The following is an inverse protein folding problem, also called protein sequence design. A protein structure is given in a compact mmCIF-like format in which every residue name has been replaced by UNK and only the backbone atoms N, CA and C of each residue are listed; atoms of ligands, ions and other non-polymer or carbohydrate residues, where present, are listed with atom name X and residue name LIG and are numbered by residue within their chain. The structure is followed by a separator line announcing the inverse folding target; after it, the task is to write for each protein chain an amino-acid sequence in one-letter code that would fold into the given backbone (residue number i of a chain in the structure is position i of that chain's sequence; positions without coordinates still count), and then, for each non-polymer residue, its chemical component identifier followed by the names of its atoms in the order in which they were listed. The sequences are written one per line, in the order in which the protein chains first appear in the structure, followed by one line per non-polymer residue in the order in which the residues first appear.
data_IF_727679302545
#
_entry.id   IF_727679302545
#
_cell.length_a   1.000
_cell.length_b   1.000
_cell.length_c   1.000
_cell.angle_alpha   90.00
_cell.angle_beta   90.00
_cell.angle_gamma   90.00
#
_symmetry.space_group_name_H-M   'P 1'
#
loop_
_entity.id
_entity.type
_entity.pdbx_description
1 polymer ?
#
# COMPACT_ATOMS: atom_id res chain seq x y z
N UNK A 1 -7.92 2.43 1.53
CA UNK A 1 -6.22 1.95 1.16
C UNK A 1 -6.22 1.31 0.03
N UNK A 2 -5.24 1.36 -0.95
CA UNK A 2 -5.06 1.00 -1.48
C UNK A 2 -3.50 -0.56 -1.10
N UNK A 3 -4.27 -1.57 -0.72
CA UNK A 3 -3.41 -2.49 -0.82
C UNK A 3 -2.98 -3.49 -1.56
N UNK A 4 -1.72 -3.70 -1.15
CA UNK A 4 -1.10 -5.26 -2.03
C UNK A 4 -1.64 -6.50 -1.90
N UNK A 5 -1.19 -7.02 -3.04
CA UNK A 5 -1.88 -8.70 -3.35
C UNK A 5 -1.29 -9.22 -1.58
N UNK A 6 -2.22 -9.90 -1.14
CA UNK A 6 -2.43 -10.84 -0.32
C UNK A 6 -3.31 -12.35 -1.09
N UNK A 7 -3.16 -13.62 -0.68
CA UNK A 7 -3.47 -14.61 -1.45
C UNK A 7 -5.05 -14.63 -1.54
N UNK A 8 -5.44 -14.21 -0.29
CA UNK A 8 -7.03 -14.12 -0.31
C UNK A 8 -7.71 -12.64 -0.47
N UNK A 9 -7.18 -11.76 -1.22
CA UNK A 9 -7.96 -10.40 -1.31
C UNK A 9 -8.68 -10.31 -2.59
N UNK A 10 -10.02 -10.41 -2.62
CA UNK A 10 -10.58 -10.08 -3.88
C UNK A 10 -10.49 -8.93 -4.15
N UNK A 11 -9.85 -7.58 -3.63
CA UNK A 11 -9.94 -6.47 -3.59
C UNK A 11 -8.55 -5.96 -3.65
N UNK A 12 -7.90 -4.69 -4.88
CA UNK A 12 -6.77 -3.77 -4.30
C UNK A 12 -6.78 -3.16 -2.97
N UNK A 13 -8.28 -2.52 -3.13
CA UNK A 13 -8.49 -1.36 -2.01
C UNK A 13 -9.37 -2.02 -0.64
N UNK A 14 -8.99 -1.27 0.06
CA UNK A 14 -9.41 -1.80 1.78
C UNK A 14 -10.18 -0.36 2.14
N UNK A 15 -11.78 -0.22 2.85
CA UNK A 15 -11.68 0.66 3.42
C UNK A 15 -10.86 1.12 5.36
N UNK A 16 -10.46 2.46 5.09
CA UNK A 16 -9.86 2.82 6.29
C UNK A 16 -11.12 2.82 7.44
N UNK A 17 -12.00 3.24 7.40
CA UNK A 17 -12.98 2.91 8.41
C UNK A 17 -13.85 1.71 9.10
N UNK A 18 -13.50 0.68 8.17
CA UNK A 18 -14.31 -0.42 8.55
C UNK A 18 -13.30 -1.83 8.25
N UNK A 19 -11.91 -1.79 7.89
CA UNK A 19 -11.43 -2.43 7.24
C UNK A 19 -11.99 -3.68 5.87
N UNK A 20 -12.87 -3.43 5.74
CA UNK A 20 -13.79 -4.21 5.05
C UNK A 20 -13.05 -3.95 3.36
N UNK A 21 -12.63 -5.26 2.28
CA UNK A 21 -12.17 -4.93 0.83
C UNK A 21 -13.46 -4.09 0.26
N UNK A 22 -13.12 -2.98 -0.90
CA UNK A 22 -13.80 -2.31 -1.72
C UNK A 22 -13.53 -2.79 -2.83
N UNK A 23 -14.98 -3.31 -3.50
CA UNK A 23 -14.57 -3.97 -4.79
C UNK A 23 -14.55 -3.05 -5.78
N UNK A 24 -13.99 -2.85 -6.91
CA UNK A 24 -13.74 -1.99 -8.22
C UNK A 24 -14.50 -1.69 -8.48
N UNK A 25 -16.14 -2.46 -8.49
CA UNK A 25 -17.35 -1.64 -9.53
C UNK A 25 -18.12 -1.24 -9.02
N UNK A 26 -17.46 -1.44 -7.23
CA UNK A 26 -18.41 -0.70 -5.83
C UNK A 26 -17.98 0.94 -6.25
N UNK A 27 -16.75 1.65 -6.99
CA UNK A 27 -16.06 2.46 -7.12
C UNK A 27 -17.02 3.39 -8.01
N UNK A 28 -17.43 4.31 -7.52
CA UNK A 28 -18.60 5.55 -8.40
C UNK A 28 -17.93 5.96 -9.52
N UNK A 29 -16.72 5.98 -9.99
CA UNK A 29 -15.79 6.99 -10.84
C UNK A 29 -15.40 5.98 -11.15
N UNK A 30 -14.86 4.73 -12.00
CA UNK A 30 -13.99 3.78 -12.40
C UNK A 30 -15.17 3.34 -13.62
N UNK A 31 -16.18 4.36 -14.06
CA UNK A 31 -16.79 4.36 -15.56
C UNK A 31 -15.42 4.39 -16.84
N UNK A 32 -14.61 4.73 -16.36
CA UNK A 32 -13.43 4.50 -17.21
C UNK A 32 -12.77 3.60 -17.81
N UNK A 33 -12.80 2.19 -18.93
CA UNK A 33 -12.36 1.57 -19.00
C UNK A 33 -10.97 1.13 -18.75
N UNK A 34 -10.20 2.39 -19.35
CA UNK A 34 -8.26 2.26 -18.95
C UNK A 34 -7.91 2.31 -17.65
N UNK A 35 -9.03 2.88 -16.70
CA UNK A 35 -8.12 2.80 -15.17
C UNK A 35 -8.90 1.81 -14.59
N UNK A 36 -9.95 1.06 -14.97
CA UNK A 36 -9.77 -0.49 -14.35
C UNK A 36 -8.88 -1.17 -14.99
N UNK A 37 -8.17 -1.25 -16.16
CA UNK A 37 -7.92 -2.03 -16.50
C UNK A 37 -5.99 -1.38 -16.09
N UNK A 38 -5.71 -0.30 -15.89
CA UNK A 38 -4.38 0.08 -15.26
C UNK A 38 -4.09 -0.38 -13.62
N UNK A 39 -5.25 -0.48 -13.15
CA UNK A 39 -5.17 -0.91 -11.73
C UNK A 39 -5.38 -2.19 -11.65
N UNK A 40 -5.74 -2.93 -12.54
CA UNK A 40 -5.80 -4.60 -12.85
C UNK A 40 -4.58 -4.85 -12.88
N UNK A 41 -3.74 -4.41 -14.12
CA UNK A 41 -2.30 -4.71 -14.53
C UNK A 41 -1.47 -4.58 -13.42
N UNK A 42 -1.47 -3.62 -12.75
CA UNK A 42 -0.58 -3.42 -11.77
C UNK A 42 -1.01 -4.76 -10.33
N UNK A 43 -2.44 -4.57 -10.53
CA UNK A 43 -2.10 -5.68 -9.54
C UNK A 43 -1.95 -7.25 -9.89
N UNK A 44 -1.70 -7.40 -11.12
CA UNK A 44 -1.11 -8.72 -11.63
C UNK A 44 0.11 -8.89 -11.19
N UNK A 45 0.69 -7.36 -12.31
CA UNK A 45 2.05 -7.42 -11.91
C UNK A 45 3.10 -7.33 -10.43
N UNK A 46 2.03 -7.01 -9.19
CA UNK A 46 2.50 -7.13 -8.25
C UNK A 46 2.45 -8.48 -7.83
N UNK A 47 1.08 -9.01 -8.03
CA UNK A 47 0.96 -10.92 -7.75
C UNK A 47 2.13 -11.38 -8.37
N UNK A 48 2.45 -11.19 -9.72
CA UNK A 48 3.74 -11.91 -10.26
C UNK A 48 5.28 -11.72 -9.09
N UNK A 49 5.38 -10.61 -8.57
CA UNK A 49 6.40 -10.02 -8.17
C UNK A 49 6.86 -11.22 -6.78
N UNK A 50 5.00 -11.27 -6.07
CA UNK A 50 4.78 -12.24 -5.31
C UNK A 50 5.16 -13.34 -4.98
N UNK A 51 4.89 -13.82 -6.23
CA UNK A 51 4.93 -15.45 -6.72
C UNK A 51 6.24 -15.77 -6.99
N UNK A 52 7.05 -14.94 -7.64
CA UNK A 52 8.26 -14.98 -7.57
C UNK A 52 9.13 -14.92 -6.69
N UNK A 53 8.82 -14.25 -5.26
CA UNK A 53 9.49 -13.89 -4.43
C UNK A 53 9.41 -15.11 -3.38
N UNK A 54 8.09 -15.67 -3.58
CA UNK A 54 7.44 -16.83 -2.69
C UNK A 54 8.28 -18.23 -3.11
N UNK A 55 8.61 -18.31 -4.41
CA UNK A 55 9.32 -19.23 -5.11
C UNK A 55 10.63 -19.25 -5.00
N UNK A 56 11.20 -18.49 -4.21
CA UNK A 56 12.65 -18.31 -3.88
C UNK A 56 13.27 -17.82 -5.38
N UNK A 57 12.53 -17.28 -6.38
CA UNK A 57 12.97 -16.83 -7.85
C UNK A 57 13.38 -15.37 -7.96
N UNK A 58 14.50 -15.04 -8.28
CA UNK A 58 15.09 -13.62 -8.01
C UNK A 58 14.75 -12.77 -6.78
N UNK A 59 14.67 -13.06 -5.81
CA UNK A 59 14.43 -12.61 -4.42
C UNK A 59 15.12 -11.29 -4.37
N UNK A 60 16.37 -11.06 -4.33
CA UNK A 60 16.77 -9.63 -4.11
C UNK A 60 16.14 -8.44 -5.35
N UNK A 61 15.55 -9.18 -6.63
CA UNK A 61 14.78 -8.19 -7.73
C UNK A 61 13.07 -7.97 -7.31
N UNK A 62 12.93 -9.30 -7.07
CA UNK A 62 11.23 -8.90 -6.68
C UNK A 62 11.19 -8.45 -5.25
N UNK A 63 12.05 -8.68 -4.45
CA UNK A 63 12.01 -7.95 -2.69
C UNK A 63 11.85 -6.86 -2.74
N UNK A 64 13.00 -5.99 -3.64
CA UNK A 64 13.70 -4.56 -3.67
C UNK A 64 12.12 -3.84 -4.45
N UNK A 65 11.76 -4.37 -5.37
CA UNK A 65 10.30 -4.09 -6.37
C UNK A 65 8.76 -3.82 -5.26
N UNK A 66 8.85 -4.66 -4.20
CA UNK A 66 7.97 -4.79 -3.63
C UNK A 66 8.15 -3.08 -2.50
N UNK A 67 9.44 -3.19 -1.44
CA UNK A 67 9.71 -2.49 -0.39
C UNK A 67 10.67 -1.37 -1.24
N UNK A 68 11.00 -0.63 -1.94
CA UNK A 68 11.45 0.33 -2.39
C UNK A 68 10.58 1.50 -2.68
N UNK A 69 10.46 2.49 -2.22
CA UNK A 69 9.59 3.52 -2.57
C UNK A 69 9.79 4.02 -4.31
N UNK A 70 10.92 3.82 -4.77
CA UNK A 70 11.31 4.55 -6.22
C UNK A 70 11.12 3.35 -7.17
N UNK A 71 10.87 2.10 -6.57
CA UNK A 71 10.79 0.75 -7.79
C UNK A 71 9.62 1.09 -8.68
N UNK A 72 9.61 0.27 -9.88
CA UNK A 72 8.58 1.00 -10.71
C UNK A 72 7.33 0.35 -10.67
N UNK A 73 7.28 -0.95 -9.74
CA UNK A 73 5.80 -1.17 -9.28
C UNK A 73 5.12 -0.41 -8.08
N UNK A 74 6.12 0.08 -7.17
CA UNK A 74 5.73 0.88 -6.35
C UNK A 74 5.10 2.43 -6.77
N UNK A 75 5.93 3.11 -7.56
CA UNK A 75 6.09 4.10 -8.26
C UNK A 75 4.70 3.82 -8.83
N UNK A 76 4.26 2.74 -9.66
CA UNK A 76 2.75 2.86 -10.27
C UNK A 76 2.31 2.88 -9.46
N UNK A 77 1.64 2.02 -8.59
CA UNK A 77 0.52 2.00 -7.11
C UNK A 77 0.19 3.09 -7.06
N UNK A 78 1.37 3.99 -6.42
CA UNK A 78 1.35 5.65 -5.52
C UNK A 78 0.91 6.27 -6.72
N UNK A 79 1.30 6.50 -7.93
CA UNK A 79 0.48 7.25 -8.90
C UNK A 79 -1.68 6.66 -9.55
N UNK A 80 -1.52 5.55 -9.37
CA UNK A 80 -2.67 4.88 -9.36
C UNK A 80 -3.43 5.40 -8.12
N UNK A 81 -3.18 5.48 -6.65
CA UNK A 81 -3.86 5.93 -5.30
C UNK A 81 -3.72 7.44 -5.47
N UNK A 82 -3.16 8.19 -5.90
CA UNK A 82 -3.10 9.59 -5.69
C UNK A 82 -4.02 9.83 -7.23
N UNK A 83 -4.33 9.09 -8.40
CA UNK A 83 -5.23 9.24 -9.22
C UNK A 83 -6.78 9.04 -8.48
N UNK A 84 -6.41 8.25 -7.96
CA UNK A 84 -8.32 7.13 -7.35
C UNK A 84 -8.82 8.55 -6.19
N UNK A 85 -7.36 9.34 -5.59
CA UNK A 85 -7.71 9.93 -4.64
C UNK A 85 -8.49 11.27 -5.12
N UNK A 86 -7.33 11.84 -6.27
CA UNK A 86 -8.27 13.07 -6.80
C UNK A 86 -9.95 12.59 -7.21
N UNK A 87 -10.32 11.63 -7.84
CA UNK A 87 -11.46 11.15 -8.17
C UNK A 87 -12.30 11.07 -7.47
N UNK A 88 -12.18 10.40 -6.29
CA UNK A 88 -13.29 9.91 -4.86
C UNK A 88 -13.34 11.36 -4.17
N UNK A 89 -12.56 12.30 -4.46
CA UNK A 89 -12.75 13.55 -3.41
C UNK A 89 -12.32 13.08 -2.33
N UNK A 90 -11.42 12.20 -1.86
CA UNK A 90 -10.82 11.32 -0.64
C UNK A 90 -9.73 10.82 -0.98
N UNK A 91 -8.27 11.02 0.47
CA UNK A 91 -7.38 10.58 0.45
C UNK A 91 -7.32 8.43 0.16
N UNK A 92 -6.92 8.54 -0.77
CA UNK A 92 -6.01 6.97 -1.24
C UNK A 92 -4.92 6.72 -0.06
N UNK A 93 -4.51 5.89 0.44
CA UNK A 93 -3.22 5.64 1.18
C UNK A 93 -2.48 4.54 0.53
N UNK A 94 -1.38 4.79 -0.35
CA UNK A 94 -0.57 3.27 -0.84
C UNK A 94 -0.49 3.02 0.54
N UNK A 95 -0.08 1.14 0.37
CA UNK A 95 0.33 0.56 1.39
C UNK A 95 1.49 0.29 0.54
N UNK A 96 2.56 0.97 1.26
CA UNK A 96 3.96 0.08 0.81
C UNK A 96 5.02 -0.92 2.15
N UNK A 97 4.96 -1.93 1.46
CA UNK A 97 5.74 -3.05 2.40
C UNK A 97 6.81 -3.02 3.11
N UNK A 98 6.93 -3.19 4.11
CA UNK A 98 8.33 -3.49 5.05
C UNK A 98 8.76 -5.05 4.58
N UNK A 99 10.53 -4.14 4.79
CA UNK A 99 11.41 -5.18 4.08
C UNK A 99 11.58 -5.83 5.72
N UNK A 100 11.29 -6.62 6.02
CA UNK A 100 11.77 -8.06 7.02
C UNK A 100 13.06 -8.06 7.49
N UNK A 101 13.80 -7.81 7.01
CA UNK A 101 15.25 -7.77 7.51
C UNK A 101 16.40 -6.33 7.27
N UNK A 102 15.36 -5.17 7.09
CA UNK A 102 15.71 -4.09 7.13
C UNK A 102 14.96 -2.83 7.92
N UNK A 103 15.28 -2.92 9.20
CA UNK A 103 14.65 -1.73 9.87
C UNK A 103 14.17 -0.26 9.18
N UNK A 104 13.00 -0.54 8.88
CA UNK A 104 12.62 0.57 8.56
C UNK A 104 12.73 1.93 9.57
N UNK A 105 13.13 3.26 9.28
CA UNK A 105 13.70 4.22 10.19
C UNK A 105 12.30 4.08 10.63
N UNK A 106 12.40 3.72 12.06
CA UNK A 106 11.05 4.64 13.16
C UNK A 106 11.97 5.17 14.70
N UNK A 107 10.80 5.86 14.80
CA UNK A 107 11.48 6.31 16.21
C UNK A 107 10.23 6.04 17.60
N UNK A 108 10.90 5.60 18.66
CA UNK A 108 10.00 5.21 19.70
C UNK A 108 9.27 6.46 20.21
N UNK A 109 7.82 6.36 20.65
CA UNK A 109 7.34 7.47 21.20
C UNK A 109 6.26 6.81 22.10
N UNK A 110 6.54 7.09 23.61
CA UNK A 110 6.38 6.40 24.62
C UNK A 110 6.87 4.33 24.58
N UNK A 111 5.96 3.50 24.52
CA UNK A 111 5.92 2.07 24.05
C UNK A 111 5.81 1.85 22.81
N UNK A 112 5.32 2.51 22.16
CA UNK A 112 5.25 2.54 20.49
C UNK A 112 6.67 2.72 19.78
N UNK A 113 6.57 1.80 18.44
CA UNK A 113 7.70 2.22 17.51
C UNK A 113 6.95 3.03 16.01
N UNK A 114 6.73 4.00 16.04
CA UNK A 114 6.10 4.85 14.99
C UNK A 114 7.29 4.78 14.08
N UNK A 115 6.78 4.43 12.78
CA UNK A 115 7.59 5.04 11.25
C UNK A 115 8.12 6.33 10.88
N UNK A 116 9.11 6.61 10.25
CA UNK A 116 9.20 7.69 9.68
C UNK A 116 9.11 7.68 8.05
N UNK A 117 8.22 8.17 7.57
CA UNK A 117 7.71 8.44 6.33
C UNK A 117 9.44 8.79 5.24
N UNK A 118 9.16 7.69 4.30
CA UNK A 118 10.70 7.09 3.58
C UNK A 118 10.33 8.73 2.82
N UNK A 119 9.50 9.10 2.30
CA UNK A 119 9.38 10.70 1.09
C UNK A 119 9.33 11.78 2.08
N UNK A 120 8.37 12.35 3.08
CA UNK A 120 8.68 13.32 3.76
C UNK A 120 9.95 13.08 5.06
N UNK A 121 9.71 12.29 5.62
CA UNK A 121 11.19 12.28 6.26
C UNK A 121 10.27 12.59 8.03
N UNK A 122 9.01 12.65 8.10
CA UNK A 122 8.45 13.09 9.16
C UNK A 122 8.09 11.60 9.93
N UNK A 123 7.44 12.25 11.25
CA UNK A 123 7.32 11.44 12.39
C UNK A 123 5.33 10.63 11.45
N UNK A 124 5.15 9.30 11.08
CA UNK A 124 4.25 9.17 10.89
C UNK A 124 2.97 8.65 11.99
N UNK A 125 2.04 8.54 11.56
CA UNK A 125 0.44 8.64 12.62
C UNK A 125 0.49 7.51 12.85
N UNK A 126 0.23 6.57 13.89
CA UNK A 126 -0.48 5.34 14.27
C UNK A 126 -2.69 6.00 14.22
N UNK A 127 -2.75 5.16 13.27
CA UNK A 127 -4.49 4.92 13.03
C UNK A 127 -4.92 3.25 13.18
N UNK A 128 -5.95 2.99 13.71
CA UNK A 128 -6.32 2.16 14.29
C UNK A 128 -7.86 1.55 13.49
N UNK A 129 -7.48 0.89 12.30
CA UNK A 129 -8.74 0.69 11.45
C UNK A 129 -9.83 -0.28 11.87
N UNK A 130 -9.31 -1.71 13.11
CA UNK A 130 -10.25 -2.17 13.43
C UNK A 130 -9.44 -2.86 14.52
N UNK A 131 -9.90 -3.61 16.00
CA UNK A 131 -9.29 -4.16 16.76
C UNK A 131 -7.94 -5.09 16.50
N UNK A 132 -7.64 -5.73 15.21
CA UNK A 132 -6.47 -6.42 15.01
C UNK A 132 -6.07 -4.93 13.92
N UNK A 133 -6.07 -4.37 13.38
CA UNK A 133 -5.60 -4.14 12.61
C UNK A 133 -5.10 -2.10 12.69
N UNK A 134 -3.58 -2.23 12.83
CA UNK A 134 -3.18 -0.91 12.98
C UNK A 134 -2.21 -0.42 11.88
N UNK A 135 -2.58 0.68 11.64
CA UNK A 135 -1.75 1.14 10.52
C UNK A 135 -0.16 2.32 10.57
N UNK A 136 1.17 2.45 10.40
CA UNK A 136 1.43 4.14 10.57
C UNK A 136 1.03 4.63 8.51
N UNK A 137 0.41 5.96 9.31
CA UNK A 137 0.33 6.32 7.85
C UNK A 137 0.54 7.77 7.86
N UNK A 138 1.73 8.47 6.48
CA UNK A 138 1.76 9.51 6.01
C UNK A 138 0.40 10.56 5.13
N UNK A 139 -0.27 11.53 6.00
CA UNK A 139 -1.04 12.03 5.73
C UNK A 139 -0.93 12.83 4.72
N UNK A 140 0.41 13.21 4.37
CA UNK A 140 0.87 14.50 3.55
C UNK A 140 1.41 13.50 2.65
N UNK A 141 2.49 12.76 2.41
CA UNK A 141 2.56 11.34 1.29
C UNK A 141 1.70 10.96 0.78
N UNK A 142 0.35 10.25 1.16
CA UNK A 142 -0.63 9.28 1.01
C UNK A 142 0.03 7.70 1.35
N UNK A 143 0.90 7.79 2.23
CA UNK A 143 1.97 6.13 2.47
C UNK A 143 1.33 5.76 3.88
N UNK A 144 1.03 4.29 3.51
CA UNK A 144 0.59 3.73 4.71
C UNK A 144 2.04 2.48 5.01
N UNK A 145 1.89 1.33 6.14
CA UNK A 145 2.92 0.75 6.69
C UNK A 145 1.90 -0.68 8.02
N UNK A 146 2.77 -1.06 7.78
CA UNK A 146 2.15 -1.90 8.96
C UNK A 146 2.51 -1.34 10.22
N UNK A 147 1.83 -1.54 11.27
CA UNK A 147 1.94 -1.21 12.35
C UNK A 147 3.03 -2.00 13.25
N UNK A 148 3.98 -1.91 14.20
CA UNK A 148 4.86 -3.20 14.82
C UNK A 148 4.36 -2.72 16.26
#
# INVERSE_FOLDING_TARGET
EMQTFRFDIDSVFTCCDCGKPVVLYELPYLENREDRNDIQLWQDNYAAMDMLWLNCLCDRYTGNQRVKLDSALNKQGIEIAEYMGKQLGYPVYYHLECDYGKSIKAKKVGDQQIHICPKCRRLMKRVRFSEDHERDICEECKLSYDAH
#
